data_IF_090434134150
#
_entry.id   IF_090434134150
#
_cell.length_a   1.000
_cell.length_b   1.000
_cell.length_c   1.000
_cell.angle_alpha   90.00
_cell.angle_beta   90.00
_cell.angle_gamma   90.00
#
_symmetry.space_group_name_H-M   'P 1'
#
loop_
_entity.id
_entity.type
_entity.pdbx_description
1 polymer ?
#
# COMPACT_ATOMS: atom_id res chain seq x y z
N UNK A 1 8.53 -3.55 0.44
CA UNK A 1 7.61 -2.55 -0.10
C UNK A 1 6.90 -1.98 1.45
N UNK A 2 6.55 -0.73 1.12
CA UNK A 2 5.17 -1.04 2.11
C UNK A 2 4.18 0.39 1.46
N UNK A 3 2.99 -0.41 1.84
CA UNK A 3 1.58 -0.07 1.10
C UNK A 3 0.73 0.67 2.56
N UNK A 4 0.43 2.03 2.34
CA UNK A 4 -0.49 2.25 3.39
C UNK A 4 -1.34 3.75 2.99
N UNK A 5 -2.76 4.09 3.08
CA UNK A 5 -3.78 4.99 2.39
C UNK A 5 -3.58 6.32 3.89
N UNK A 6 -3.43 7.63 3.39
CA UNK A 6 -3.58 8.59 4.36
C UNK A 6 -4.61 8.79 5.26
N UNK A 7 -6.20 8.06 4.71
CA UNK A 7 -7.27 8.28 5.18
C UNK A 7 -7.40 6.77 5.86
N UNK A 8 -6.65 5.83 6.31
CA UNK A 8 -7.21 4.86 7.67
C UNK A 8 -6.93 5.31 8.81
N UNK A 9 -8.11 4.93 8.91
CA UNK A 9 -8.75 5.38 10.24
C UNK A 9 -8.15 4.58 11.42
N UNK A 10 -7.92 3.33 11.01
CA UNK A 10 -6.92 2.38 12.11
C UNK A 10 -5.62 2.26 12.43
N UNK A 11 -5.33 2.65 11.47
CA UNK A 11 -3.71 2.81 11.53
C UNK A 11 -2.77 4.55 11.04
N UNK A 12 -2.80 4.84 11.64
CA UNK A 12 -2.46 6.27 11.51
C UNK A 12 -1.01 6.44 10.40
N UNK A 13 -0.85 7.66 8.90
CA UNK A 13 -0.26 6.99 7.99
C UNK A 13 1.24 7.25 8.11
N UNK A 14 1.38 8.09 9.51
CA UNK A 14 2.44 8.27 10.00
C UNK A 14 3.51 6.81 10.68
N UNK A 15 2.77 5.78 11.20
CA UNK A 15 3.19 4.59 10.90
C UNK A 15 4.77 3.85 9.93
N UNK A 16 3.86 4.06 8.99
CA UNK A 16 4.79 3.46 7.76
C UNK A 16 6.10 4.71 7.25
N UNK A 17 5.51 6.28 7.87
CA UNK A 17 6.72 6.90 7.37
C UNK A 17 7.63 6.66 8.46
N UNK A 18 7.17 6.29 9.96
CA UNK A 18 8.06 6.43 11.02
C UNK A 18 9.58 4.80 10.46
N UNK A 19 8.73 4.07 10.04
CA UNK A 19 9.58 2.93 9.49
C UNK A 19 10.52 3.49 8.37
N UNK A 20 10.31 4.20 7.11
CA UNK A 20 10.97 4.41 6.33
C UNK A 20 11.81 5.73 6.38
N UNK A 21 11.39 6.07 7.67
CA UNK A 21 12.45 7.18 8.01
C UNK A 21 13.62 6.30 9.10
N UNK A 22 13.34 5.62 9.36
CA UNK A 22 14.74 4.58 10.26
C UNK A 22 15.06 4.04 8.89
N UNK A 23 14.83 3.06 7.98
CA UNK A 23 15.34 2.50 6.94
C UNK A 23 16.61 3.59 6.00
N UNK A 24 15.87 5.13 6.35
CA UNK A 24 17.07 5.81 5.50
C UNK A 24 18.27 5.95 6.09
N UNK A 25 18.22 5.69 7.81
CA UNK A 25 19.09 5.92 8.69
C UNK A 25 19.91 5.13 8.82
N UNK A 26 19.37 3.82 8.34
CA UNK A 26 20.40 2.67 8.27
C UNK A 26 20.75 1.95 6.95
N UNK A 27 20.62 3.15 6.16
CA UNK A 27 21.20 2.53 4.72
C UNK A 27 19.98 1.56 3.98
N UNK A 28 19.29 1.14 4.29
CA UNK A 28 18.56 0.16 3.77
C UNK A 28 17.28 0.34 2.64
N UNK A 29 17.53 -0.42 1.65
CA UNK A 29 17.01 -0.57 0.47
C UNK A 29 15.34 -0.53 1.00
N UNK A 30 14.60 0.54 0.53
CA UNK A 30 13.06 0.45 1.09
C UNK A 30 12.58 1.11 -0.36
N UNK A 31 10.86 0.46 -0.56
CA UNK A 31 10.04 1.19 -0.87
C UNK A 31 8.76 1.74 -0.20
N UNK A 32 7.86 2.93 -0.35
CA UNK A 32 6.98 3.09 0.43
C UNK A 32 5.90 4.07 -0.33
N UNK A 33 4.99 3.40 -0.42
CA UNK A 33 3.56 4.14 -1.68
C UNK A 33 2.91 4.65 -0.46
N UNK A 34 2.30 5.84 -0.57
CA UNK A 34 1.18 6.51 0.33
C UNK A 34 0.40 7.04 -0.82
N UNK A 35 -0.81 6.29 -0.69
CA UNK A 35 -2.24 6.95 -1.31
C UNK A 35 -2.82 7.77 -0.69
N UNK A 36 -3.51 8.54 -1.35
CA UNK A 36 -4.41 9.63 -0.83
C UNK A 36 -5.12 9.41 0.01
N UNK A 37 -6.43 8.19 -0.74
CA UNK A 37 -7.72 8.18 -0.69
C UNK A 37 -7.54 6.08 -0.16
N UNK A 38 -8.55 5.70 0.48
CA UNK A 38 -8.72 4.43 0.92
C UNK A 38 -8.57 3.98 2.02
N UNK A 39 -9.96 2.87 2.39
CA UNK A 39 -10.38 2.31 3.96
C UNK A 39 -8.94 1.67 4.28
N UNK A 40 -9.26 1.32 5.60
CA UNK A 40 -8.28 0.19 6.07
C UNK A 40 -8.27 -1.18 5.42
N UNK A 41 -7.61 -2.10 5.57
CA UNK A 41 -7.65 -3.69 4.82
C UNK A 41 -8.02 -3.55 3.47
N UNK A 42 -8.12 -2.48 2.77
CA UNK A 42 -8.54 -2.83 1.19
C UNK A 42 -7.50 -4.38 0.32
N UNK A 43 -6.55 -5.07 1.25
CA UNK A 43 -6.13 -5.77 0.63
C UNK A 43 -5.70 -5.89 -0.56
N UNK A 44 -5.88 -6.39 -1.67
CA UNK A 44 -5.24 -6.76 -2.78
C UNK A 44 -6.18 -5.43 -3.77
N UNK A 45 -7.23 -4.86 -3.49
CA UNK A 45 -7.76 -3.92 -3.99
C UNK A 45 -9.07 -4.21 -4.92
N UNK A 46 -9.35 -5.66 -5.12
CA UNK A 46 -10.25 -6.51 -6.61
C UNK A 46 -11.20 -6.78 -6.06
N UNK A 47 -11.91 -7.25 -6.94
CA UNK A 47 -13.53 -7.74 -6.61
C UNK A 47 -13.00 -8.99 -5.99
N UNK A 48 -12.32 -9.81 -5.95
CA UNK A 48 -12.14 -11.16 -4.82
C UNK A 48 -11.88 -10.69 -3.52
N UNK A 49 -11.17 -9.74 -3.12
CA UNK A 49 -10.51 -8.87 -1.73
C UNK A 49 -12.04 -8.58 -1.12
N UNK A 50 -13.32 -7.95 -1.67
CA UNK A 50 -14.20 -7.36 -1.61
C UNK A 50 -15.09 -8.01 -0.77
N UNK A 51 -15.48 -7.54 0.74
CA UNK A 51 -16.39 -8.52 1.48
C UNK A 51 -17.95 -8.23 1.26
N UNK A 52 -17.99 -7.35 0.88
CA UNK A 52 -19.62 -6.83 0.81
C UNK A 52 -19.32 -5.63 -0.93
N UNK A 53 -20.54 -5.31 -1.63
CA UNK A 53 -20.68 -4.39 -2.17
C UNK A 53 -20.29 -2.60 -1.92
N UNK A 54 -20.46 -2.73 -0.92
CA UNK A 54 -19.54 -1.02 -0.04
C UNK A 54 -18.09 -0.95 -0.85
N UNK A 55 -17.33 -2.41 0.09
CA UNK A 55 -16.44 -2.77 -0.25
C UNK A 55 -15.69 -2.28 -1.83
N UNK A 56 -16.52 -3.21 -2.37
CA UNK A 56 -16.65 -3.23 -4.52
C UNK A 56 -16.04 -1.62 -5.04
N UNK A 57 -17.48 -0.82 -4.16
CA UNK A 57 -17.65 0.54 -4.71
C UNK A 57 -16.44 1.22 -4.48
N UNK A 58 -15.54 1.46 -2.98
CA UNK A 58 -14.22 1.55 -2.27
C UNK A 58 -13.50 1.41 -3.63
N UNK A 59 -13.23 -0.09 -3.38
CA UNK A 59 -11.87 -0.59 -4.49
C UNK A 59 -12.49 -0.03 -5.99
N UNK A 60 -13.56 0.18 -6.20
CA UNK A 60 -13.56 1.02 -7.96
C UNK A 60 -13.04 2.51 -8.00
N UNK A 61 -13.40 3.07 -6.69
CA UNK A 61 -13.21 4.45 -5.98
C UNK A 61 -11.45 4.89 -5.76
N UNK A 62 -11.06 3.70 -5.53
CA UNK A 62 -9.26 3.97 -5.65
C UNK A 62 -8.60 2.97 -6.42
N UNK A 63 -8.65 2.86 -7.45
CA UNK A 63 -8.31 1.99 -8.66
C UNK A 63 -6.71 2.62 -8.18
N UNK A 64 -5.74 3.18 -8.31
CA UNK A 64 -4.73 3.62 -7.88
C UNK A 64 -3.99 2.83 -6.92
N UNK A 65 -4.59 2.52 -5.49
CA UNK A 65 -4.46 1.47 -4.53
C UNK A 65 -3.77 -0.07 -5.03
N UNK A 66 -5.09 -0.16 -6.00
CA UNK A 66 -4.45 -1.84 -6.94
C UNK A 66 -3.39 -1.94 -7.49
N UNK A 67 -2.81 -0.89 -7.58
CA UNK A 67 -1.45 -0.95 -8.29
C UNK A 67 -0.23 -0.89 -7.23
N UNK A 68 -0.54 -1.68 -6.16
CA UNK A 68 0.42 -1.57 -4.96
C UNK A 68 1.07 -3.33 -5.47
N UNK A 69 -0.09 -4.16 -5.78
CA UNK A 69 0.63 -5.05 -6.36
C UNK A 69 1.65 -5.62 -7.34
N UNK A 70 1.34 -5.01 -8.25
CA UNK A 70 2.24 -4.92 -9.60
C UNK A 70 3.76 -4.38 -8.90
N UNK A 71 3.35 -2.89 -8.56
CA UNK A 71 4.53 -2.12 -7.79
C UNK A 71 5.65 -2.94 -6.97
N UNK A 72 5.29 -3.86 -5.94
CA UNK A 72 5.44 -4.76 -5.32
C UNK A 72 6.43 -5.44 -5.71
N UNK A 73 5.61 -6.51 -6.98
CA UNK A 73 6.44 -7.35 -7.70
C UNK A 73 7.73 -6.74 -8.32
N UNK A 74 7.71 -5.41 -9.38
CA UNK A 74 8.84 -4.58 -9.95
C UNK A 74 9.97 -4.59 -8.56
N UNK A 75 9.76 -4.13 -7.97
CA UNK A 75 10.04 -3.53 -6.86
C UNK A 75 11.22 -4.95 -6.19
N UNK A 76 10.77 -6.07 -6.29
CA UNK A 76 11.10 -7.51 -5.46
C UNK A 76 11.96 -7.42 -7.12
N UNK A 77 11.62 -7.81 -7.67
CA UNK A 77 12.41 -8.15 -8.98
C UNK A 77 13.62 -7.19 -9.29
N UNK A 78 13.08 -5.97 -9.23
CA UNK A 78 14.52 -4.88 -9.06
C UNK A 78 15.54 -5.28 -8.13
N UNK A 79 14.96 -5.39 -6.73
CA UNK A 79 16.08 -5.51 -5.01
C UNK A 79 16.54 -7.43 -5.57
N UNK A 80 16.44 -8.17 -6.35
CA UNK A 80 16.86 -9.29 -6.55
C UNK A 80 17.45 -10.12 -7.86
N UNK A 81 17.11 -8.62 -8.64
CA UNK A 81 18.02 -9.28 -10.16
C UNK A 81 17.08 -10.37 -10.51
N UNK A 82 15.45 -10.51 -10.36
CA UNK A 82 14.83 -11.97 -11.03
C UNK A 82 13.81 -11.27 -12.27
#
# INVERSE_FOLDING_TARGET
>A
MYCATRYDKYVPAINPIMIAGKMIEYDLPFELHLFQDGEHGMSVCNNLSSYNENAKNLNEANPNVSMWVPMCVNWINKLFHI
#
